data_IF_213688642626
#
_entry.id   IF_213688642626
#
_cell.length_a   1.000
_cell.length_b   1.000
_cell.length_c   1.000
_cell.angle_alpha   90.00
_cell.angle_beta   90.00
_cell.angle_gamma   90.00
#
_symmetry.space_group_name_H-M   'P 1'
#
loop_
_entity.id
_entity.type
_entity.pdbx_description
1 polymer ?
#
# COMPACT_ATOMS: atom_id res chain seq x y z
N UNK A 1 -17.41 -17.95 48.68
CA UNK A 1 -17.37 -16.28 47.62
C UNK A 1 -16.05 -16.44 47.03
N UNK A 2 -16.37 -16.83 45.64
CA UNK A 2 -15.67 -17.45 44.48
C UNK A 2 -15.56 -16.11 43.30
N UNK A 3 -14.25 -15.55 43.68
CA UNK A 3 -14.30 -15.01 42.72
C UNK A 3 -13.93 -15.18 40.95
N UNK A 4 -14.97 -14.98 39.89
CA UNK A 4 -14.88 -15.40 38.10
C UNK A 4 -13.67 -14.04 37.94
N UNK A 5 -12.74 -14.41 38.23
CA UNK A 5 -11.53 -14.14 37.03
C UNK A 5 -12.39 -13.62 35.87
N UNK A 6 -12.59 -13.18 35.13
CA UNK A 6 -13.18 -13.00 33.79
C UNK A 6 -11.88 -12.61 32.83
N UNK A 7 -11.23 -13.51 32.05
CA UNK A 7 -11.00 -13.52 31.06
C UNK A 7 -11.26 -12.90 30.18
N UNK A 8 -10.72 -11.47 29.77
CA UNK A 8 -11.11 -10.80 28.75
C UNK A 8 -10.38 -11.21 27.85
N UNK A 9 -10.99 -11.82 26.86
CA UNK A 9 -10.67 -12.62 25.45
C UNK A 9 -9.97 -10.97 24.80
N UNK A 10 -9.01 -11.07 24.71
CA UNK A 10 -8.20 -10.58 23.48
C UNK A 10 -9.14 -10.17 22.32
N UNK A 11 -9.53 -9.21 21.69
CA UNK A 11 -9.69 -9.62 20.38
C UNK A 11 -8.78 -10.11 18.97
N UNK A 12 -9.66 -10.95 18.62
CA UNK A 12 -8.96 -11.90 17.75
C UNK A 12 -7.95 -10.88 16.84
N UNK A 13 -8.53 -9.71 16.55
CA UNK A 13 -8.07 -8.67 15.20
C UNK A 13 -6.93 -7.78 16.02
N UNK A 14 -6.09 -7.93 15.31
CA UNK A 14 -4.57 -6.81 15.90
C UNK A 14 -3.64 -6.12 14.32
N UNK A 15 -2.71 -5.51 14.55
CA UNK A 15 -2.27 -5.15 13.09
C UNK A 15 -1.63 -5.80 12.41
N UNK A 16 -1.36 -6.94 13.17
CA UNK A 16 -1.17 -8.24 11.49
C UNK A 16 -2.23 -9.24 11.21
N UNK A 17 -3.19 -9.23 11.96
CA UNK A 17 -4.70 -9.63 11.37
C UNK A 17 -5.68 -8.69 11.80
N UNK A 18 -6.18 -7.96 10.90
CA UNK A 18 -6.83 -6.93 10.57
C UNK A 18 -8.54 -6.83 10.53
N UNK A 19 -9.03 -6.29 10.96
CA UNK A 19 -10.21 -6.89 11.13
C UNK A 19 -11.36 -6.12 9.75
N UNK A 20 -11.96 -7.11 9.12
CA UNK A 20 -12.79 -6.41 8.07
C UNK A 20 -13.72 -5.88 8.09
N UNK A 21 -13.51 -4.20 8.20
CA UNK A 21 -14.79 -3.58 8.62
C UNK A 21 -15.24 -3.16 7.39
N UNK A 22 -16.44 -2.87 7.86
CA UNK A 22 -17.26 -2.40 6.85
C UNK A 22 -17.52 -0.71 6.71
N UNK A 23 -17.40 -0.06 6.08
CA UNK A 23 -17.55 1.51 5.32
C UNK A 23 -19.04 1.23 5.74
N UNK A 24 -19.76 2.14 6.76
CA UNK A 24 -21.00 2.57 6.99
C UNK A 24 -21.56 3.81 6.14
N UNK A 25 -20.99 4.86 6.66
CA UNK A 25 -21.19 6.63 6.03
C UNK A 25 -19.60 6.99 5.64
N UNK A 26 -19.78 7.53 4.83
CA UNK A 26 -18.56 8.51 4.28
C UNK A 26 -19.83 9.91 3.44
N UNK A 27 -19.12 10.72 4.23
CA UNK A 27 -19.52 12.44 3.66
C UNK A 27 -18.29 13.66 3.67
N UNK A 28 -18.34 14.20 2.84
CA UNK A 28 -17.22 15.55 2.69
C UNK A 28 -17.95 16.52 3.88
N UNK A 29 -17.30 17.01 4.21
CA UNK A 29 -17.05 17.92 5.59
C UNK A 29 -16.83 19.26 4.86
N UNK A 30 -15.82 19.28 4.39
CA UNK A 30 -15.63 20.61 3.90
C UNK A 30 -16.54 21.04 2.96
N UNK A 31 -16.98 22.76 2.81
CA UNK A 31 -17.40 23.42 1.97
C UNK A 31 -17.19 23.03 0.35
N UNK A 32 -17.91 23.58 -0.68
CA UNK A 32 -18.21 23.60 -1.79
C UNK A 32 -16.67 24.43 -2.37
N UNK A 33 -16.78 25.74 -1.97
CA UNK A 33 -15.29 26.45 -2.51
C UNK A 33 -14.33 25.92 -1.91
N UNK A 34 -14.14 25.06 -0.79
CA UNK A 34 -12.84 24.89 0.07
C UNK A 34 -11.80 23.96 -0.92
N UNK A 35 -10.52 24.64 -1.08
CA UNK A 35 -9.83 24.01 -1.98
C UNK A 35 -9.31 22.57 -0.90
N UNK A 36 -9.11 22.45 0.28
CA UNK A 36 -9.75 20.69 0.75
C UNK A 36 -10.33 19.95 0.97
N UNK A 37 -10.57 18.65 0.56
CA UNK A 37 -11.40 17.61 0.49
C UNK A 37 -11.46 16.90 1.99
N UNK A 38 -12.00 17.83 2.70
CA UNK A 38 -12.05 16.82 4.19
C UNK A 38 -13.13 15.77 4.17
N UNK A 39 -13.00 14.35 4.28
CA UNK A 39 -14.02 13.37 4.43
C UNK A 39 -13.91 13.04 5.72
N UNK A 40 -15.38 12.51 5.99
CA UNK A 40 -15.72 11.50 7.57
C UNK A 40 -15.99 10.38 6.90
N UNK A 41 -15.52 9.50 7.53
CA UNK A 41 -15.55 7.89 7.58
C UNK A 41 -16.14 7.30 8.98
N UNK A 42 -17.56 6.80 8.84
CA UNK A 42 -17.82 5.49 9.70
C UNK A 42 -17.53 4.55 9.38
N UNK A 43 -16.96 3.91 10.51
CA UNK A 43 -16.76 2.36 9.92
C UNK A 43 -17.17 0.95 10.98
N UNK A 44 -17.82 -0.02 10.52
CA UNK A 44 -19.14 -0.86 11.96
C UNK A 44 -17.36 -1.67 12.23
N UNK A 45 -18.02 -1.94 13.53
CA UNK A 45 -16.84 -2.94 15.01
C UNK A 45 -17.48 -3.68 14.80
N UNK A 46 -18.83 -3.92 14.97
CA UNK A 46 -20.01 -4.76 14.83
C UNK A 46 -18.92 -6.38 14.18
N UNK A 47 -19.30 -7.25 15.29
CA UNK A 47 -18.50 -8.16 15.65
C UNK A 47 -16.80 -7.97 15.49
N UNK A 48 -16.33 -7.03 15.83
CA UNK A 48 -15.15 -7.18 16.17
C UNK A 48 -14.53 -7.87 17.49
N UNK A 49 -15.14 -7.10 18.36
CA UNK A 49 -14.69 -7.00 19.79
C UNK A 49 -13.75 -6.58 20.29
N UNK A 50 -13.31 -5.21 19.00
CA UNK A 50 -12.37 -4.34 19.55
C UNK A 50 -13.24 -2.84 20.03
N UNK A 51 -12.66 -2.20 21.50
CA UNK A 51 -13.03 -1.08 21.73
C UNK A 51 -11.91 0.04 21.74
N UNK A 52 -12.02 0.76 22.19
CA UNK A 52 -11.53 2.16 21.98
C UNK A 52 -11.77 3.22 22.90
N UNK A 53 -11.02 4.14 23.09
CA UNK A 53 -11.29 5.51 23.97
C UNK A 53 -11.32 7.13 22.81
N UNK A 54 -11.85 7.78 23.44
CA UNK A 54 -11.90 9.02 22.44
C UNK A 54 -10.63 9.42 22.59
N UNK A 55 -9.95 9.77 21.56
CA UNK A 55 -8.85 10.66 21.17
C UNK A 55 -7.17 9.63 20.81
N UNK A 56 -8.11 7.73 21.03
CA UNK A 56 -7.36 6.66 20.26
C UNK A 56 -7.16 7.21 18.94
N UNK A 57 -6.44 6.43 18.31
CA UNK A 57 -6.03 5.89 16.35
C UNK A 57 -6.60 5.16 16.14
N UNK A 58 -7.12 4.95 15.16
CA UNK A 58 -7.60 3.79 14.01
C UNK A 58 -6.64 3.71 13.40
N UNK A 59 -5.98 2.54 13.09
CA UNK A 59 -5.20 1.71 12.03
C UNK A 59 -5.87 1.16 10.92
N UNK A 60 -5.88 1.58 10.08
CA UNK A 60 -6.17 1.61 8.88
C UNK A 60 -5.37 0.75 7.37
N UNK A 61 -6.02 -0.19 7.41
CA UNK A 61 -4.83 -1.22 6.25
C UNK A 61 -5.01 -0.45 4.88
N UNK A 62 -4.79 -0.38 3.58
CA UNK A 62 -5.73 0.64 2.51
C UNK A 62 -4.85 -1.53 1.84
N UNK A 63 -6.00 -0.93 0.84
CA UNK A 63 -5.07 -2.00 -0.67
C UNK A 63 -5.21 -1.01 -2.16
N UNK A 64 -4.27 -1.87 -2.91
CA UNK A 64 -4.06 -0.75 -4.19
C UNK A 64 -5.09 -1.04 -4.82
N UNK A 65 -5.29 0.18 -5.13
CA UNK A 65 -6.82 -0.09 -6.48
C UNK A 65 -5.79 -1.20 -7.61
N UNK A 66 -7.14 -2.01 -7.53
CA UNK A 66 -6.96 -3.21 -8.85
C UNK A 66 -6.58 -3.24 -10.07
N UNK A 67 -7.28 -1.66 -10.45
CA UNK A 67 -6.80 -1.36 -11.84
C UNK A 67 -5.29 -1.54 -11.95
N UNK A 68 -4.52 -0.37 -10.93
CA UNK A 68 -3.54 0.26 -11.08
C UNK A 68 -2.86 -1.17 -11.14
N UNK A 69 -3.30 -1.92 -9.80
CA UNK A 69 -2.37 -3.85 -9.67
C UNK A 69 -2.21 -4.56 -10.93
N UNK A 70 -3.53 -4.55 -11.81
CA UNK A 70 -3.91 -5.43 -13.16
C UNK A 70 -2.79 -4.59 -14.34
N UNK A 71 -2.56 -3.47 -14.08
CA UNK A 71 -2.30 -2.38 -15.12
C UNK A 71 -0.67 -2.46 -15.14
N UNK A 72 -0.08 -2.72 -13.98
CA UNK A 72 1.21 -3.09 -13.49
C UNK A 72 1.79 -4.43 -13.58
N UNK A 73 1.19 -5.82 -13.29
CA UNK A 73 1.41 -6.83 -13.82
C UNK A 73 1.44 -6.80 -15.44
N UNK A 74 0.20 -6.19 -15.58
CA UNK A 74 0.67 -6.84 -17.69
C UNK A 74 1.33 -5.96 -18.74
N UNK A 75 2.15 -4.72 -17.50
CA UNK A 75 3.25 -3.79 -18.38
C UNK A 75 4.64 -4.57 -17.47
N UNK A 76 4.24 -5.17 -16.82
CA UNK A 76 5.83 -6.22 -16.25
C UNK A 76 5.71 -6.96 -16.80
N UNK A 77 4.46 -7.88 -17.90
CA UNK A 77 4.79 -9.03 -17.95
C UNK A 77 3.99 -10.34 -17.13
N UNK A 78 4.25 -10.10 -16.07
CA UNK A 78 3.34 -11.03 -14.81
C UNK A 78 2.01 -11.55 -15.21
N UNK A 79 1.80 -12.79 -14.93
CA UNK A 79 0.44 -13.16 -14.34
C UNK A 79 -0.12 -13.40 -13.34
N UNK A 80 0.49 -13.18 -12.51
CA UNK A 80 0.11 -12.22 -10.98
C UNK A 80 0.15 -13.75 -9.91
N UNK A 81 0.14 -15.11 -10.79
CA UNK A 81 -0.41 -16.46 -9.60
C UNK A 81 1.95 -16.72 -9.43
N UNK A 82 2.58 -15.84 -9.77
CA UNK A 82 3.91 -16.40 -9.40
C UNK A 82 3.88 -16.00 -8.18
N UNK A 83 4.80 -17.18 -7.34
CA UNK A 83 4.79 -17.37 -5.79
C UNK A 83 6.10 -16.41 -5.87
N UNK A 84 5.41 -16.07 -4.91
CA UNK A 84 6.54 -14.84 -4.26
C UNK A 84 6.93 -14.89 -2.54
N UNK A 85 7.75 -14.74 -1.90
CA UNK A 85 7.78 -14.31 -0.70
C UNK A 85 8.50 -12.98 -0.21
N UNK A 86 7.53 -12.02 0.39
CA UNK A 86 7.48 -10.71 0.84
C UNK A 86 8.94 -11.25 1.86
N UNK A 87 9.30 -9.94 1.79
CA UNK A 87 10.67 -10.03 2.98
C UNK A 87 10.39 -10.03 4.35
N UNK A 88 10.86 -10.77 5.24
CA UNK A 88 10.42 -11.27 6.46
C UNK A 88 9.33 -12.18 6.59
N UNK A 89 8.56 -12.61 5.50
CA UNK A 89 7.88 -13.72 5.67
C UNK A 89 8.25 -15.06 5.22
N UNK A 90 7.40 -15.94 5.81
CA UNK A 90 7.84 -17.02 5.80
C UNK A 90 7.36 -18.34 4.75
N UNK A 91 5.78 -17.62 4.49
CA UNK A 91 5.29 -18.29 3.29
C UNK A 91 5.32 -17.47 1.55
N UNK A 92 5.28 -18.56 0.78
CA UNK A 92 4.62 -17.92 -0.38
C UNK A 92 3.10 -17.31 -0.70
N UNK A 93 3.27 -16.32 -1.74
CA UNK A 93 1.79 -15.99 -1.41
C UNK A 93 1.90 -15.53 -3.05
N UNK A 94 0.70 -15.77 -4.15
CA UNK A 94 0.40 -15.08 -5.19
C UNK A 94 1.20 -13.46 -5.27
N UNK A 95 1.49 -13.25 -6.30
CA UNK A 95 2.11 -11.82 -6.70
C UNK A 95 1.04 -10.65 -6.82
N UNK A 96 -0.18 -11.49 -7.37
CA UNK A 96 -1.44 -10.37 -7.44
C UNK A 96 -2.16 -10.10 -5.99
N UNK A 97 -1.77 -11.04 -5.35
CA UNK A 97 -2.27 -10.70 -3.68
C UNK A 97 -0.73 -10.04 -3.11
N UNK A 98 0.62 -9.92 -2.96
CA UNK A 98 1.37 -9.56 -2.29
C UNK A 98 0.82 -7.52 -2.73
N UNK A 99 0.74 -7.79 -4.60
CA UNK A 99 0.47 -6.27 -4.51
C UNK A 99 -0.44 -6.13 -4.45
N UNK A 100 -1.86 -6.45 -4.45
CA UNK A 100 -3.04 -5.86 -4.15
C UNK A 100 -3.29 -5.33 -2.36
N UNK A 101 -2.72 -6.29 -1.34
CA UNK A 101 -2.62 -5.49 0.14
C UNK A 101 -1.52 -5.65 1.07
N UNK A 102 -0.49 -6.53 0.49
CA UNK A 102 0.97 -6.15 1.47
C UNK A 102 1.79 -5.06 0.88
N UNK A 103 2.12 -5.13 -0.06
CA UNK A 103 2.95 -4.25 -0.72
C UNK A 103 3.08 -2.67 -1.58
N UNK A 104 3.14 -1.67 -0.97
CA UNK A 104 3.10 -0.57 -1.67
C UNK A 104 3.56 -0.34 -3.57
N UNK A 105 2.77 -0.10 -4.22
CA UNK A 105 2.79 0.47 -5.37
C UNK A 105 2.79 2.46 -5.97
N UNK A 106 3.18 2.64 -4.64
CA UNK A 106 3.47 4.43 -4.92
C UNK A 106 5.45 5.00 -4.51
N UNK A 107 5.53 5.25 -5.68
CA UNK A 107 6.78 6.22 -6.19
C UNK A 107 8.03 5.02 -6.34
N UNK A 108 8.36 4.55 -7.32
CA UNK A 108 9.70 4.06 -7.51
C UNK A 108 11.14 4.54 -6.69
N UNK A 109 11.66 3.58 -6.84
CA UNK A 109 12.75 3.75 -6.08
C UNK A 109 14.07 3.64 -6.90
N UNK A 110 15.08 4.85 -6.76
CA UNK A 110 16.21 5.01 -7.57
C UNK A 110 16.78 2.93 -7.88
N UNK A 111 17.00 2.46 -6.81
CA UNK A 111 17.27 0.75 -7.30
C UNK A 111 16.59 0.08 -8.25
N UNK A 112 15.06 0.90 -8.00
CA UNK A 112 14.66 0.06 -9.10
C UNK A 112 15.06 0.88 -10.87
N UNK A 113 14.73 1.95 -10.84
CA UNK A 113 16.19 2.17 -12.22
C UNK A 113 16.98 1.60 -12.10
N UNK A 114 17.47 1.69 -11.30
CA UNK A 114 18.91 0.73 -11.77
C UNK A 114 18.96 -0.31 -11.80
N UNK A 115 18.03 -1.15 -11.36
CA UNK A 115 18.01 -2.37 -12.10
C UNK A 115 17.09 -2.53 -13.47
N UNK A 116 16.37 -2.08 -13.96
CA UNK A 116 15.85 -1.81 -15.32
C UNK A 116 16.95 -1.10 -15.98
N UNK A 117 17.71 -0.25 -15.54
CA UNK A 117 18.94 -0.46 -16.72
C UNK A 117 19.61 -1.64 -16.54
N UNK A 118 20.21 -2.19 -15.38
CA UNK A 118 20.91 -3.94 -15.80
C UNK A 118 19.84 -4.25 -17.16
N UNK A 119 18.59 -4.57 -16.76
CA UNK A 119 17.33 -5.56 -17.01
C UNK A 119 17.42 -5.52 -18.71
N UNK A 120 17.41 -3.74 -18.86
CA UNK A 120 16.81 -3.27 -20.14
C UNK A 120 17.79 -3.93 -21.27
N UNK A 121 17.23 -4.69 -22.82
CA UNK A 121 18.30 -4.77 -23.69
C UNK A 121 17.95 -3.56 -24.91
N UNK A 122 17.06 -3.33 -25.24
CA UNK A 122 17.21 -1.72 -25.74
C UNK A 122 18.13 -0.93 -25.88
N UNK A 123 18.70 0.09 -26.44
CA UNK A 123 19.81 0.32 -26.38
C UNK A 123 19.38 2.14 -26.05
N UNK A 124 18.19 2.70 -26.69
CA UNK A 124 17.48 3.46 -26.23
C UNK A 124 17.31 3.54 -24.85
N UNK A 125 16.11 1.76 -24.58
CA UNK A 125 15.77 2.42 -23.56
C UNK A 125 16.99 2.25 -21.95
N UNK A 126 17.70 1.77 -22.38
CA UNK A 126 19.26 1.74 -21.46
C UNK A 126 19.89 3.21 -21.63
N UNK A 127 19.76 4.04 -22.77
CA UNK A 127 20.70 5.32 -22.89
C UNK A 127 20.06 6.37 -21.71
N UNK A 128 17.99 5.68 -21.76
CA UNK A 128 17.40 6.71 -20.97
C UNK A 128 17.32 6.42 -19.86
N UNK A 129 17.55 5.66 -18.73
CA UNK A 129 18.00 5.36 -17.88
C UNK A 129 18.82 5.78 -17.21
N UNK A 130 20.26 5.32 -18.17
CA UNK A 130 21.40 5.85 -17.74
C UNK A 130 21.81 7.00 -17.18
N UNK A 131 21.20 8.27 -18.03
CA UNK A 131 21.21 9.63 -18.09
C UNK A 131 20.47 10.35 -16.78
N UNK A 132 19.66 9.15 -16.59
CA UNK A 132 18.29 9.71 -15.10
C UNK A 132 19.14 9.16 -14.42
N UNK A 133 19.64 7.74 -13.98
CA UNK A 133 20.36 7.70 -13.08
C UNK A 133 21.93 8.29 -12.78
N UNK A 134 22.48 9.11 -13.50
CA UNK A 134 23.63 9.62 -14.14
C UNK A 134 23.35 11.26 -13.67
N UNK A 135 22.22 11.31 -13.37
CA UNK A 135 21.84 12.70 -13.23
C UNK A 135 22.93 13.62 -11.80
N UNK A 136 23.83 14.93 -11.86
CA UNK A 136 24.64 14.92 -10.88
C UNK A 136 23.59 15.98 -9.95
N UNK A 137 22.66 16.61 -10.64
CA UNK A 137 21.36 18.18 -9.88
C UNK A 137 20.64 16.84 -8.71
N UNK A 138 20.93 17.28 -7.46
CA UNK A 138 19.69 16.84 -6.90
C UNK A 138 18.45 16.65 -6.92
N UNK A 139 17.81 17.89 -7.22
CA UNK A 139 16.49 18.32 -7.94
C UNK A 139 16.01 17.92 -8.83
N UNK A 140 16.81 17.51 -9.85
CA UNK A 140 16.08 17.41 -11.34
C UNK A 140 16.36 15.21 -11.13
N UNK A 141 17.11 14.99 -10.32
CA UNK A 141 17.07 13.57 -10.37
C UNK A 141 15.83 13.02 -9.08
N UNK A 142 15.31 14.16 -8.22
CA UNK A 142 14.83 13.75 -7.65
C UNK A 142 13.09 14.07 -8.56
N UNK A 143 12.96 14.98 -9.04
CA UNK A 143 11.41 15.50 -10.54
C UNK A 143 11.50 14.11 -10.86
N UNK A 144 12.61 13.93 -11.29
CA UNK A 144 12.93 12.68 -12.45
C UNK A 144 11.69 11.35 -12.07
N UNK A 145 11.78 11.03 -10.20
CA UNK A 145 11.24 9.93 -10.08
C UNK A 145 10.15 10.51 -9.27
N UNK A 146 9.87 11.38 -9.36
CA UNK A 146 8.32 11.84 -8.22
C UNK A 146 7.48 11.70 -9.19
N UNK A 147 7.91 12.19 -10.49
CA UNK A 147 6.87 12.59 -12.07
C UNK A 147 6.76 10.96 -12.29
N UNK A 148 7.04 10.02 -11.97
CA UNK A 148 6.94 8.60 -12.50
C UNK A 148 6.33 7.55 -11.34
N UNK A 149 4.98 6.51 -11.92
CA UNK A 149 5.09 5.12 -10.77
C UNK A 149 5.71 4.32 -11.63
N UNK A 150 5.39 3.29 -10.84
CA UNK A 150 6.04 1.91 -11.60
C UNK A 150 5.58 1.30 -12.83
N UNK A 151 4.59 2.09 -13.10
CA UNK A 151 3.54 1.80 -14.50
C UNK A 151 4.65 2.25 -15.53
N UNK A 152 4.87 3.55 -15.37
CA UNK A 152 5.08 4.78 -16.31
C UNK A 152 6.59 3.60 -16.94
N UNK A 153 7.48 3.48 -15.46
CA UNK A 153 8.86 2.93 -15.45
C UNK A 153 8.89 1.40 -16.38
N UNK A 154 7.76 1.25 -16.00
CA UNK A 154 7.58 -0.61 -16.44
C UNK A 154 7.22 0.00 -18.67
N UNK A 155 6.13 0.98 -18.53
CA UNK A 155 5.63 0.91 -20.28
C UNK A 155 6.80 1.62 -21.22
N UNK A 156 7.68 2.70 -20.28
CA UNK A 156 8.88 3.48 -20.74
C UNK A 156 10.16 2.62 -21.26
N UNK A 157 10.10 1.35 -20.67
CA UNK A 157 11.55 0.30 -20.61
C UNK A 157 11.04 -1.01 -20.72
N UNK A 158 10.14 -1.72 -22.01
CA UNK A 158 9.73 -2.53 -22.28
C UNK A 158 10.42 -4.02 -22.31
N UNK A 159 11.67 -3.28 -22.64
CA UNK A 159 12.77 -4.52 -23.06
C UNK A 159 13.39 -5.01 -21.56
N UNK A 160 13.10 -4.73 -20.70
CA UNK A 160 13.81 -4.66 -18.88
C UNK A 160 12.81 -5.69 -18.18
N UNK A 161 13.07 -7.21 -19.43
CA UNK A 161 12.33 -8.12 -18.10
C UNK A 161 12.92 -8.31 -16.29
N UNK A 162 12.23 -8.18 -15.77
CA UNK A 162 12.49 -8.67 -14.44
C UNK A 162 11.55 -10.30 -13.98
N UNK A 163 12.14 -10.61 -12.81
CA UNK A 163 11.37 -11.69 -11.95
C UNK A 163 10.49 -11.26 -11.39
N UNK A 164 9.41 -11.83 -10.78
CA UNK A 164 8.53 -11.88 -10.14
C UNK A 164 9.12 -11.21 -8.40
N UNK A 165 9.84 -12.27 -7.83
CA UNK A 165 10.39 -12.03 -6.39
C UNK A 165 11.49 -10.66 -6.55
N UNK A 166 12.54 -10.93 -7.45
CA UNK A 166 13.37 -9.51 -7.85
C UNK A 166 12.68 -8.14 -7.94
N UNK A 167 11.32 -8.01 -8.29
CA UNK A 167 10.44 -6.85 -8.44
C UNK A 167 9.86 -6.71 -7.00
N UNK A 168 9.56 -7.60 -6.03
CA UNK A 168 9.12 -7.45 -4.76
C UNK A 168 10.20 -7.13 -3.44
N UNK A 169 11.06 -7.56 -4.00
CA UNK A 169 12.14 -7.12 -3.14
C UNK A 169 12.57 -5.65 -2.78
N UNK A 170 11.96 -5.50 -4.35
CA UNK A 170 12.35 -3.03 -4.03
C UNK A 170 11.12 -2.49 -4.06
N UNK A 171 10.12 -3.05 -3.48
CA UNK A 171 8.90 -2.62 -2.86
C UNK A 171 8.86 -2.52 -1.30
N UNK A 172 8.03 -1.36 -0.83
CA UNK A 172 8.23 -1.29 0.00
C UNK A 172 6.88 -1.64 1.02
N UNK A 173 6.64 -2.16 2.40
CA UNK A 173 5.29 -2.68 2.95
C UNK A 173 4.29 -1.41 2.38
N UNK A 174 2.93 -2.17 2.03
CA UNK A 174 1.95 -1.06 2.98
C UNK A 174 1.74 -0.84 3.87
N UNK A 175 1.48 0.24 4.78
CA UNK A 175 1.64 0.35 5.96
C UNK A 175 0.14 1.17 6.36
N UNK A 176 0.03 0.94 7.33
CA UNK A 176 -1.54 1.36 7.65
C UNK A 176 -1.09 2.89 8.15
N UNK A 177 -2.76 3.64 8.06
CA UNK A 177 -2.55 5.12 7.85
C UNK A 177 -3.49 5.12 9.46
N UNK A 178 -3.01 6.20 9.87
CA UNK A 178 -3.51 6.24 11.88
C UNK A 178 -4.02 7.15 11.23
N UNK A 179 -5.52 7.10 12.25
CA UNK A 179 -6.31 8.38 11.70
C UNK A 179 -6.95 8.49 13.21
N UNK A 180 -7.25 9.73 13.79
CA UNK A 180 -7.75 10.64 15.51
C UNK A 180 -8.82 9.81 15.49
N UNK A 181 -9.70 8.79 16.26
CA UNK A 181 -10.89 9.00 16.30
C UNK A 181 -12.01 10.11 16.98
N UNK A 182 -12.92 10.39 15.92
CA UNK A 182 -13.75 11.54 16.67
C UNK A 182 -14.97 11.34 16.84
N UNK A 183 -15.41 10.09 17.83
CA UNK A 183 -16.11 9.27 17.53
C UNK A 183 -16.30 8.92 19.23
N UNK A 184 -17.52 9.26 20.25
CA UNK A 184 -17.72 8.66 21.16
C UNK A 184 -18.34 7.42 21.49
N UNK A 185 -18.11 6.13 21.99
CA UNK A 185 -18.23 5.01 22.08
C UNK A 185 -19.43 4.72 23.10
N UNK A 186 -19.74 5.66 23.95
CA UNK A 186 -21.01 6.26 24.48
C UNK A 186 -22.26 6.36 23.74
N UNK A 187 -21.62 7.07 22.34
CA UNK A 187 -22.99 7.49 21.35
C UNK A 187 -22.57 6.12 20.43
N UNK A 188 -21.85 5.96 20.11
CA UNK A 188 -21.86 5.16 18.96
C UNK A 188 -20.83 3.75 18.78
N UNK A 189 -21.37 2.88 19.60
CA UNK A 189 -21.14 1.63 20.65
C UNK A 189 -20.23 0.90 19.30
N UNK A 190 -20.49 0.75 18.01
CA UNK A 190 -20.41 -0.45 16.93
C UNK A 190 -19.52 0.45 16.24
N UNK A 191 -19.77 1.94 15.94
CA UNK A 191 -18.44 2.58 15.19
C UNK A 191 -17.14 3.24 15.72
#
# INVERSE_FOLDING_TARGET
>A
MVASCGFAMSAPYDKNNPFPARLVDRRRLSAASSQKDTQHFSVSLVGSGLTYKCGDSLGVFPANNPLTVTAVLKAAGFTGDEQVTIPKDTAPIPLLQALSKRLSLNGPTYKFAQLLHERATDAGEKARLAAAIGEVDPEKKKAWMEQREFLDLFEEHPSAQLGAQEFIELLRKLMPRLYSISSAPSKYPDE
#
